data_IF_775685942359
#
_entry.id   IF_775685942359
#
_cell.length_a   1.000
_cell.length_b   1.000
_cell.length_c   1.000
_cell.angle_alpha   90.00
_cell.angle_beta   90.00
_cell.angle_gamma   90.00
#
_symmetry.space_group_name_H-M   'P 1'
#
loop_
_entity.id
_entity.type
_entity.pdbx_description
1 polymer ?
#
# COMPACT_ATOMS: atom_id res chain seq x y z
N UNK A 1 -17.23 -5.65 -15.75
CA UNK A 1 -16.31 -6.43 -15.86
C UNK A 1 -15.36 -6.29 -17.46
N UNK A 2 -14.54 -4.99 -17.08
CA UNK A 2 -13.88 -4.53 -18.12
C UNK A 2 -13.04 -5.53 -18.97
N UNK A 3 -12.96 -5.23 -20.16
CA UNK A 3 -11.96 -5.96 -20.92
C UNK A 3 -10.37 -5.75 -20.82
N UNK A 4 -9.30 -6.70 -19.87
CA UNK A 4 -8.08 -6.66 -20.33
C UNK A 4 -7.56 -6.20 -21.22
N UNK A 5 -7.10 -4.74 -21.80
CA UNK A 5 -6.39 -4.86 -23.12
C UNK A 5 -5.47 -5.37 -22.67
N UNK A 6 -4.76 -6.22 -23.35
CA UNK A 6 -3.21 -6.89 -23.63
C UNK A 6 -2.02 -5.74 -23.85
N UNK A 7 -2.37 -4.78 -23.41
CA UNK A 7 -1.33 -3.38 -23.68
C UNK A 7 0.14 -3.72 -23.05
N UNK A 8 0.70 -3.97 -23.32
CA UNK A 8 2.25 -4.60 -22.89
C UNK A 8 2.70 -3.50 -22.05
N UNK A 9 2.46 -2.98 -20.61
CA UNK A 9 2.73 -1.92 -19.66
C UNK A 9 3.78 -1.14 -19.84
N UNK A 10 3.85 -0.37 -19.88
CA UNK A 10 5.04 0.66 -19.95
C UNK A 10 5.12 1.56 -18.42
N UNK A 11 6.14 0.46 -18.51
CA UNK A 11 7.39 0.93 -17.53
C UNK A 11 7.73 2.63 -16.93
N UNK A 12 8.33 2.78 -17.73
CA UNK A 12 8.29 4.32 -18.19
C UNK A 12 7.17 5.18 -17.59
N UNK A 13 6.02 4.97 -17.49
CA UNK A 13 4.72 6.00 -17.13
C UNK A 13 5.00 5.78 -15.43
N UNK A 14 5.52 4.40 -14.55
CA UNK A 14 5.45 4.63 -13.27
C UNK A 14 6.89 5.54 -12.97
N UNK A 15 6.67 6.34 -11.93
CA UNK A 15 7.86 7.41 -11.20
C UNK A 15 7.22 8.16 -10.76
N UNK A 16 8.06 8.30 -9.72
CA UNK A 16 7.44 9.13 -8.61
C UNK A 16 6.57 10.55 -8.88
N UNK A 17 5.48 11.11 -8.69
CA UNK A 17 5.15 12.18 -8.54
C UNK A 17 5.26 13.35 -7.44
N UNK A 18 5.86 12.97 -6.30
CA UNK A 18 6.36 13.37 -5.32
C UNK A 18 7.59 13.22 -4.48
N UNK A 19 8.05 13.95 -3.97
CA UNK A 19 9.47 13.94 -3.05
C UNK A 19 9.56 13.88 -1.91
N UNK A 20 9.66 12.71 -0.81
CA UNK A 20 9.58 12.64 0.41
C UNK A 20 10.32 13.81 0.71
N UNK A 21 9.62 14.57 2.26
CA UNK A 21 9.96 15.85 2.29
C UNK A 21 10.38 16.02 3.65
N UNK A 22 11.59 16.81 4.36
CA UNK A 22 12.07 17.01 5.45
C UNK A 22 11.21 17.98 6.16
N UNK A 23 10.62 18.85 6.06
CA UNK A 23 9.20 19.69 6.29
C UNK A 23 8.17 19.24 6.81
N UNK A 24 7.39 20.13 7.76
CA UNK A 24 6.28 19.75 8.40
C UNK A 24 5.11 19.58 7.43
N UNK A 25 4.19 18.64 7.84
CA UNK A 25 3.27 18.05 7.13
C UNK A 25 2.22 19.56 6.80
N UNK A 26 1.64 19.66 5.46
CA UNK A 26 1.29 20.93 5.47
C UNK A 26 -0.44 20.89 6.18
N UNK A 27 -0.73 21.97 6.25
CA UNK A 27 -2.16 22.16 7.56
C UNK A 27 -3.33 21.29 7.10
N UNK A 28 -3.66 20.84 6.47
CA UNK A 28 -4.65 20.03 5.13
C UNK A 28 -4.45 18.40 5.89
N UNK A 29 -2.84 18.28 5.97
CA UNK A 29 -2.90 16.38 5.87
C UNK A 29 -2.55 16.27 6.98
N UNK A 30 -2.03 17.66 8.28
CA UNK A 30 -1.58 17.27 9.33
C UNK A 30 -3.18 17.65 10.19
N UNK A 31 -4.13 18.06 9.70
CA UNK A 31 -5.45 18.43 10.58
C UNK A 31 -6.49 16.65 10.05
N UNK A 32 -6.24 16.35 9.08
CA UNK A 32 -6.93 15.05 8.77
C UNK A 32 -6.02 13.99 9.43
N UNK A 33 -4.43 13.80 9.40
CA UNK A 33 -3.79 12.79 10.49
C UNK A 33 -4.28 12.68 12.18
N UNK A 34 -4.50 14.01 12.43
CA UNK A 34 -4.85 14.60 13.68
C UNK A 34 -6.47 14.16 14.28
N UNK A 35 -7.13 14.17 13.03
CA UNK A 35 -8.59 13.95 13.30
C UNK A 35 -8.99 12.58 13.45
N UNK A 36 -8.25 11.37 12.73
CA UNK A 36 -8.31 10.46 12.19
C UNK A 36 -7.57 9.31 13.27
N UNK A 37 -6.53 10.23 14.02
CA UNK A 37 -5.16 9.71 15.19
C UNK A 37 -4.65 8.81 14.21
N UNK A 38 -3.73 9.30 13.02
CA UNK A 38 -3.36 8.16 12.52
C UNK A 38 -1.88 8.41 12.87
N UNK A 39 -0.97 7.24 12.49
CA UNK A 39 0.65 7.02 13.03
C UNK A 39 1.08 6.81 11.66
N UNK A 40 2.49 6.74 11.64
CA UNK A 40 3.84 6.68 10.71
C UNK A 40 3.69 5.09 10.37
N UNK A 41 3.48 4.81 9.24
CA UNK A 41 3.52 3.36 8.78
C UNK A 41 4.40 2.80 8.69
N UNK A 42 5.15 1.72 8.93
CA UNK A 42 6.05 0.78 8.84
C UNK A 42 6.58 0.90 7.36
N UNK A 43 5.47 0.55 6.22
CA UNK A 43 5.58 0.52 5.14
C UNK A 43 5.82 1.88 4.26
N UNK A 44 5.54 3.06 4.99
CA UNK A 44 5.38 4.76 4.75
C UNK A 44 4.26 5.16 4.57
N UNK A 45 3.91 6.28 4.54
CA UNK A 45 2.65 6.94 4.86
C UNK A 45 2.20 7.13 6.44
N UNK A 46 0.83 7.51 6.35
CA UNK A 46 0.51 7.21 7.48
C UNK A 46 -0.87 5.90 7.95
N UNK A 47 -1.07 5.46 8.92
CA UNK A 47 -2.19 4.06 9.25
C UNK A 47 -2.75 4.91 10.58
N UNK A 48 -4.07 3.81 10.68
CA UNK A 48 -4.56 3.33 12.07
C UNK A 48 -5.68 2.30 11.85
N UNK A 49 -5.30 1.22 13.36
CA UNK A 49 -6.10 0.22 13.34
C UNK A 49 -7.25 0.98 13.55
N UNK A 50 -8.03 0.78 12.43
CA UNK A 50 -9.95 0.93 13.14
C UNK A 50 -11.02 0.11 13.87
N UNK A 51 -10.83 -1.42 13.01
CA UNK A 51 -11.26 -2.40 13.33
C UNK A 51 -10.65 -3.75 13.70
N UNK A 52 -10.66 -4.37 14.66
CA UNK A 52 -10.24 -5.43 15.12
C UNK A 52 -11.30 -6.69 15.46
N UNK A 53 -11.61 -7.82 14.53
CA UNK A 53 -12.95 -8.93 15.10
C UNK A 53 -12.97 -9.36 16.21
N UNK A 54 -13.07 -9.24 17.24
CA UNK A 54 -13.07 -10.12 18.39
C UNK A 54 -13.21 -11.70 17.84
N UNK A 55 -13.95 -12.11 16.79
CA UNK A 55 -13.56 -14.04 16.62
C UNK A 55 -12.65 -14.08 16.39
N UNK A 56 -11.75 -14.97 16.79
CA UNK A 56 -10.98 -15.91 16.27
C UNK A 56 -11.11 -17.15 15.30
N UNK A 57 -10.77 -17.07 14.58
CA UNK A 57 -11.01 -18.78 13.79
C UNK A 57 -9.07 -19.17 13.79
N UNK A 58 -9.12 -20.64 13.68
CA UNK A 58 -7.86 -21.61 13.10
C UNK A 58 -6.90 -21.32 11.82
N UNK A 59 -6.25 -20.83 12.31
CA UNK A 59 -5.02 -20.44 11.29
C UNK A 59 -5.05 -21.44 10.57
N UNK A 60 -4.55 -21.13 8.99
CA UNK A 60 -4.33 -21.71 7.80
C UNK A 60 -2.95 -21.64 7.55
N UNK A 61 -1.64 -20.76 8.06
CA UNK A 61 -0.68 -20.09 7.84
C UNK A 61 0.41 -21.29 8.54
N UNK A 62 1.85 -21.23 8.11
CA UNK A 62 2.76 -21.50 8.65
C UNK A 62 2.74 -20.90 9.83
N UNK A 63 3.18 -21.14 11.24
CA UNK A 63 3.46 -20.65 12.37
C UNK A 63 5.21 -20.06 12.32
N UNK A 64 5.66 -20.25 10.95
CA UNK A 64 7.25 -20.03 10.99
C UNK A 64 6.70 -17.96 10.18
N UNK A 65 7.24 -16.95 10.68
CA UNK A 65 7.14 -15.77 9.76
C UNK A 65 7.31 -15.76 8.35
N UNK A 66 6.89 -15.04 7.59
CA UNK A 66 7.33 -14.49 6.48
C UNK A 66 8.60 -13.52 6.52
N UNK A 67 8.92 -12.85 7.55
CA UNK A 67 10.24 -12.47 7.89
C UNK A 67 10.31 -12.11 9.35
N UNK A 68 11.34 -12.87 10.09
CA UNK A 68 11.90 -12.44 11.27
C UNK A 68 12.02 -10.91 11.25
N UNK A 69 13.00 -10.19 10.94
CA UNK A 69 13.26 -9.07 10.74
C UNK A 69 11.62 -7.46 10.21
N UNK A 70 10.60 -7.88 9.62
CA UNK A 70 9.04 -7.28 9.93
C UNK A 70 9.04 -7.34 11.59
N UNK A 71 8.85 -8.85 11.69
CA UNK A 71 8.83 -8.92 13.54
C UNK A 71 9.18 -8.55 14.35
N UNK A 72 10.88 -8.21 14.19
CA UNK A 72 11.60 -7.31 14.89
C UNK A 72 11.65 -5.87 14.77
N UNK A 73 11.30 -5.07 13.63
CA UNK A 73 10.99 -3.56 12.99
C UNK A 73 10.01 -3.27 14.38
N UNK A 74 8.93 -4.22 14.33
CA UNK A 74 7.37 -3.93 15.15
C UNK A 74 7.90 -3.56 16.75
N UNK A 75 8.59 -4.70 17.34
CA UNK A 75 8.87 -4.85 18.08
C UNK A 75 8.51 -6.44 18.87
N UNK A 76 7.73 -7.10 18.47
CA UNK A 76 7.25 -8.52 18.17
C UNK A 76 5.89 -8.53 17.81
N UNK A 77 5.43 -9.73 18.04
CA UNK A 77 4.21 -9.93 18.13
C UNK A 77 3.06 -9.19 18.93
N UNK A 78 1.87 -8.87 18.82
CA UNK A 78 0.68 -8.08 19.76
C UNK A 78 0.61 -9.27 20.72
N UNK A 79 -0.02 -8.46 22.21
CA UNK A 79 0.22 -9.28 23.48
C UNK A 79 -0.99 -10.30 22.91
N UNK A 80 -0.85 -11.47 23.40
CA UNK A 80 -2.31 -12.93 23.06
C UNK A 80 -2.19 -13.05 21.92
N UNK A 81 -1.24 -12.99 20.76
CA UNK A 81 -0.88 -13.29 19.48
C UNK A 81 -0.99 -15.00 19.89
N UNK A 82 -1.86 -15.59 19.03
CA UNK A 82 -1.00 -17.49 19.08
C UNK A 82 -1.08 -17.38 17.49
N UNK A 83 -0.08 -18.16 17.15
CA UNK A 83 0.61 -18.88 15.26
C UNK A 83 -0.93 -20.00 15.36
N UNK A 84 -1.43 -20.13 16.03
CA UNK A 84 -2.86 -21.28 15.88
C UNK A 84 -3.77 -20.57 15.45
N UNK A 85 -3.97 -19.23 15.47
CA UNK A 85 -5.03 -18.79 15.63
C UNK A 85 -5.26 -17.16 14.49
N UNK A 86 -6.32 -17.00 13.92
CA UNK A 86 -5.92 -15.41 13.33
C UNK A 86 -7.20 -14.96 13.89
N UNK A 87 -7.46 -13.29 13.83
CA UNK A 87 -8.84 -12.90 13.79
C UNK A 87 -9.36 -12.31 12.11
N UNK A 88 -10.46 -12.47 12.92
CA UNK A 88 -11.42 -12.76 11.40
C UNK A 88 -11.26 -11.97 10.46
N UNK A 89 -11.11 -10.68 10.73
CA UNK A 89 -10.88 -9.75 9.88
C UNK A 89 -10.11 -8.18 10.67
N UNK A 90 -9.31 -7.44 10.32
CA UNK A 90 -8.91 -6.47 10.54
C UNK A 90 -9.24 -5.46 9.48
N UNK A 91 -9.38 -4.35 10.02
CA UNK A 91 -9.73 -2.74 8.70
C UNK A 91 -8.78 -2.01 9.46
N UNK A 92 -7.84 -1.34 8.59
CA UNK A 92 -7.22 0.51 8.90
C UNK A 92 -7.78 1.34 8.16
N UNK A 93 -7.61 2.69 8.67
CA UNK A 93 -7.08 3.81 7.62
C UNK A 93 -5.73 3.84 7.18
N UNK A 94 -5.42 4.41 5.86
CA UNK A 94 -4.04 3.94 4.98
C UNK A 94 -4.32 5.28 4.15
N UNK A 95 -2.88 6.15 4.78
CA UNK A 95 -3.22 7.47 3.96
C UNK A 95 -1.71 8.21 3.29
N UNK A 96 -1.68 7.96 2.27
CA UNK A 96 -0.43 8.81 1.73
C UNK A 96 -0.43 10.67 1.60
N UNK A 97 0.75 11.55 2.07
CA UNK A 97 0.42 12.79 1.30
C UNK A 97 1.76 13.13 0.75
N UNK A 98 1.77 14.27 0.39
CA UNK A 98 2.97 14.64 -0.77
C UNK A 98 4.23 14.82 0.54
N UNK A 99 4.38 14.56 1.84
CA UNK A 99 5.79 14.32 2.14
C UNK A 99 5.83 12.58 2.47
N UNK A 100 4.94 12.45 2.83
CA UNK A 100 4.96 10.47 2.63
C UNK A 100 4.52 10.03 1.56
N UNK A 101 4.90 10.05 0.17
CA UNK A 101 3.92 9.86 -0.86
C UNK A 101 4.31 8.55 -1.10
N UNK A 102 4.72 7.46 -0.33
CA UNK A 102 5.06 6.11 -0.87
C UNK A 102 4.65 5.02 0.13
N UNK A 103 3.95 3.56 -0.18
CA UNK A 103 4.03 2.40 0.73
C UNK A 103 5.14 2.16 -0.62
N UNK A 104 6.29 1.19 0.27
CA UNK A 104 7.34 0.49 -0.42
C UNK A 104 6.48 -0.64 -0.47
N UNK A 105 7.56 -1.80 -1.80
CA UNK A 105 6.72 -3.11 -1.50
C UNK A 105 6.47 -3.73 -0.66
N UNK A 106 5.64 -4.19 -0.21
CA UNK A 106 5.50 -5.73 0.55
C UNK A 106 4.39 -6.78 0.65
N UNK A 107 4.29 -7.80 0.94
CA UNK A 107 3.07 -8.16 0.83
C UNK A 107 2.97 -8.67 2.17
N UNK A 108 1.78 -9.84 1.89
CA UNK A 108 0.91 -10.63 3.41
C UNK A 108 0.28 -11.76 2.73
N UNK A 109 0.20 -12.80 3.55
CA UNK A 109 -0.18 -13.78 3.49
C UNK A 109 -1.73 -14.04 2.97
N UNK A 110 -2.53 -13.03 4.05
CA UNK A 110 -3.86 -12.61 3.48
C UNK A 110 -4.30 -11.74 2.46
N UNK A 111 -5.12 -11.87 1.86
CA UNK A 111 -5.59 -11.01 0.75
C UNK A 111 -6.38 -9.94 1.80
N UNK A 112 -6.18 -8.49 0.73
CA UNK A 112 -6.52 -7.34 1.72
C UNK A 112 -7.08 -6.53 0.34
N UNK A 113 -8.90 -6.47 1.04
CA UNK A 113 -9.73 -5.44 0.35
C UNK A 113 -9.06 -3.60 0.60
N UNK A 114 -9.33 -3.17 -0.51
CA UNK A 114 -9.09 -1.40 -0.43
C UNK A 114 -10.02 -1.01 -0.76
N UNK A 115 -10.68 0.00 -0.22
CA UNK A 115 -11.64 1.04 -0.66
C UNK A 115 -11.18 2.62 -0.74
N UNK A 116 -11.41 2.99 -1.19
CA UNK A 116 -11.04 4.50 -1.48
C UNK A 116 -11.59 5.31 -0.82
N UNK A 117 -11.27 6.04 -0.02
CA UNK A 117 -12.09 7.25 0.52
C UNK A 117 -11.93 8.79 0.38
N UNK A 118 -11.20 9.32 -0.31
CA UNK A 118 -10.81 9.87 -1.31
C UNK A 118 -9.23 10.28 -1.62
N UNK A 119 -8.81 11.08 -2.63
CA UNK A 119 -7.36 11.50 -3.36
C UNK A 119 -7.12 10.59 -4.34
N UNK A 120 -6.03 10.63 -4.80
CA UNK A 120 -5.10 9.45 -6.05
C UNK A 120 -4.32 9.03 -5.90
N UNK A 121 -3.97 7.46 -6.34
CA UNK A 121 -2.55 7.26 -6.00
C UNK A 121 -2.61 6.11 -7.57
N UNK A 122 -1.10 5.41 -7.52
CA UNK A 122 -1.51 4.34 -8.21
C UNK A 122 -0.46 3.02 -7.41
N UNK A 123 -0.84 1.86 -7.82
CA UNK A 123 -0.70 0.89 -7.51
C UNK A 123 0.11 0.46 -7.98
N UNK A 124 1.20 0.31 -8.04
CA UNK A 124 2.40 -1.18 -8.44
C UNK A 124 1.67 -2.75 -8.36
N UNK A 125 1.79 -3.47 -8.78
CA UNK A 125 1.81 -5.20 -7.95
C UNK A 125 3.04 -5.77 -9.24
N UNK A 126 3.56 -6.96 -8.11
CA UNK A 126 4.40 -7.85 -8.85
C UNK A 126 3.93 -9.05 -7.98
N UNK A 127 3.67 -9.69 -8.74
CA UNK A 127 2.83 -11.39 -9.08
C UNK A 127 3.99 -12.76 -8.75
N UNK A 128 3.45 -13.39 -8.00
CA UNK A 128 4.93 -14.23 -7.83
C UNK A 128 5.19 -14.91 -9.47
N UNK A 129 4.79 -14.99 -10.43
CA UNK A 129 5.05 -15.60 -11.70
C UNK A 129 6.50 -14.34 -12.70
N UNK A 130 6.44 -13.38 -11.36
CA UNK A 130 6.92 -11.86 -12.18
C UNK A 130 6.21 -10.85 -13.28
N UNK A 131 4.75 -11.28 -12.86
CA UNK A 131 3.93 -10.22 -14.03
C UNK A 131 3.79 -9.51 -12.94
N UNK A 132 3.95 -7.95 -14.43
CA UNK A 132 3.75 -6.61 -13.35
C UNK A 132 2.30 -5.88 -14.06
N UNK A 133 1.76 -5.66 -12.65
CA UNK A 133 0.43 -4.99 -12.62
C UNK A 133 0.51 -2.98 -12.08
N UNK A 134 -0.48 -2.55 -12.96
CA UNK A 134 -0.46 -1.48 -12.69
C UNK A 134 -1.25 -0.64 -12.56
N UNK A 135 -2.22 0.27 -11.67
CA UNK A 135 -3.58 1.23 -11.99
C UNK A 135 -3.65 2.02 -11.47
N UNK A 136 -4.33 3.03 -11.58
CA UNK A 136 -4.74 3.97 -10.79
C UNK A 136 -6.09 4.06 -9.74
N UNK A 137 -5.79 4.52 -8.83
CA UNK A 137 -6.93 4.76 -7.83
C UNK A 137 -7.16 6.06 -7.55
N UNK A 138 -8.44 6.33 -8.24
CA UNK A 138 -9.54 8.09 -7.84
C UNK A 138 -10.49 7.86 -8.43
N UNK A 139 -11.35 8.70 -7.96
CA UNK A 139 -12.90 8.81 -8.63
C UNK A 139 -13.31 9.02 -9.88
N UNK A 140 -11.82 8.57 -10.87
CA UNK A 140 -12.57 8.68 -12.53
C UNK A 140 -12.79 7.49 -12.60
N UNK A 141 -13.88 6.77 -11.90
CA UNK A 141 -14.21 5.11 -12.95
C UNK A 141 -14.48 5.29 -14.59
N UNK A 142 -15.03 6.60 -14.81
CA UNK A 142 -15.33 6.27 -16.39
C UNK A 142 -14.18 6.52 -17.25
N UNK A 143 -13.08 6.83 -16.49
CA UNK A 143 -11.53 6.63 -17.37
C UNK A 143 -10.81 5.72 -16.86
N UNK A 144 -11.21 4.28 -15.93
CA UNK A 144 -10.46 3.48 -15.58
C UNK A 144 -10.00 3.42 -13.92
N UNK A 145 -10.23 4.65 -13.29
CA UNK A 145 -9.72 4.22 -11.76
C UNK A 145 -10.69 3.33 -11.28
N UNK A 146 -9.90 3.17 -10.28
CA UNK A 146 -10.65 2.54 -9.20
C UNK A 146 -11.09 2.53 -7.87
N UNK A 147 -12.38 2.60 -7.47
CA UNK A 147 -12.76 2.97 -6.25
C UNK A 147 -12.56 1.33 -5.36
N UNK A 148 -12.40 0.58 -5.48
CA UNK A 148 -12.22 -0.86 -4.95
C UNK A 148 -11.32 -1.82 -5.74
N UNK A 149 -10.71 -2.27 -4.91
CA UNK A 149 -9.75 -3.60 -5.46
C UNK A 149 -9.62 -4.59 -4.46
N UNK A 150 -8.54 -5.71 -4.88
CA UNK A 150 -8.23 -6.67 -4.10
C UNK A 150 -6.64 -7.05 -4.14
N UNK A 151 -5.83 -6.64 -3.69
CA UNK A 151 -4.36 -7.49 -3.55
C UNK A 151 -4.49 -9.15 -3.16
N UNK A 152 -4.50 -10.16 -3.70
CA UNK A 152 -4.67 -11.53 -3.32
C UNK A 152 -3.59 -11.71 -2.21
N UNK A 153 -3.22 -12.99 -1.59
CA UNK A 153 -1.91 -13.03 -0.68
C UNK A 153 -0.87 -13.28 -1.88
N UNK A 154 0.43 -13.13 -0.86
CA UNK A 154 1.50 -13.47 -1.87
C UNK A 154 1.83 -12.33 -2.70
N UNK A 155 0.79 -11.49 -3.27
CA UNK A 155 1.23 -10.36 -4.14
C UNK A 155 2.66 -9.44 -3.37
N UNK A 156 3.27 -9.12 -4.28
CA UNK A 156 4.12 -7.83 -3.77
C UNK A 156 3.03 -6.44 -4.39
N UNK A 157 3.18 -5.64 -3.11
CA UNK A 157 2.50 -4.50 -4.09
C UNK A 157 2.79 -3.20 -3.32
N UNK A 158 2.92 -2.01 -4.21
CA UNK A 158 3.77 -0.75 -3.71
C UNK A 158 2.63 -0.02 -3.87
N UNK A 159 2.97 1.46 -3.44
CA UNK A 159 1.53 2.44 -3.97
C UNK A 159 2.24 4.03 -3.80
N UNK A 160 1.98 4.93 -4.39
CA UNK A 160 2.16 5.56 -4.38
C UNK A 160 1.24 6.95 -4.83
N UNK A 161 1.76 8.32 -4.52
CA UNK A 161 0.31 9.55 -4.43
C UNK A 161 0.52 9.63 -6.06
N UNK A 162 -0.16 10.37 -6.44
CA UNK A 162 -0.28 10.91 -7.97
C UNK A 162 -1.04 12.62 -7.54
N UNK A 163 -1.16 13.50 -8.37
CA UNK A 163 -1.33 14.60 -8.49
C UNK A 163 -3.20 14.58 -8.92
N UNK A 164 -3.71 14.99 -8.34
CA UNK A 164 -5.32 14.96 -8.47
C UNK A 164 -5.39 15.54 -9.86
N UNK A 165 -6.51 15.20 -10.64
CA UNK A 165 -7.07 16.18 -11.84
C UNK A 165 -7.08 17.03 -11.73
N UNK A 166 -6.67 17.94 -12.61
CA UNK A 166 -6.28 19.49 -12.51
C UNK A 166 -7.67 19.50 -12.86
N UNK A 167 -8.47 20.21 -12.02
CA UNK A 167 -10.04 21.01 -12.15
C UNK A 167 -9.86 22.06 -12.91
N UNK A 168 -10.07 22.12 -14.52
CA UNK A 168 -10.05 23.47 -15.08
C UNK A 168 -11.02 24.41 -14.38
N UNK A 169 -11.57 24.40 -13.65
CA UNK A 169 -12.32 25.50 -12.45
C UNK A 169 -11.33 26.39 -11.80
N UNK A 170 -10.51 25.78 -11.43
CA UNK A 170 -9.31 26.43 -10.07
C UNK A 170 -8.44 26.52 -11.05
N UNK A 171 -8.54 28.28 -10.74
CA UNK A 171 -7.25 29.16 -11.10
C UNK A 171 -6.18 29.08 -10.42
N UNK A 172 -5.77 27.86 -9.68
CA UNK A 172 -4.63 27.98 -9.20
C UNK A 172 -3.48 27.32 -9.89
N UNK A 173 -2.03 27.31 -9.99
CA UNK A 173 -0.97 26.63 -10.84
C UNK A 173 -0.58 26.12 -9.84
N UNK A 174 -0.49 25.75 -8.42
CA UNK A 174 -0.13 24.33 -8.24
C UNK A 174 -1.66 23.29 -8.19
N UNK A 175 -1.15 21.92 -8.21
CA UNK A 175 -1.99 20.59 -8.11
C UNK A 175 -1.93 20.68 -6.60
N UNK A 176 -3.15 21.37 -6.16
CA UNK A 176 -3.84 21.11 -4.64
C UNK A 176 -4.03 19.30 -4.67
N UNK A 177 -3.16 18.57 -4.11
CA UNK A 177 -3.74 17.03 -3.63
C UNK A 177 -4.11 16.55 -2.64
N UNK A 178 -5.14 16.51 -1.94
CA UNK A 178 -5.58 15.69 -0.92
C UNK A 178 -5.04 14.46 0.50
N UNK A 179 -3.80 14.15 -0.45
CA UNK A 179 -3.21 12.76 0.02
C UNK A 179 -3.98 11.78 -1.34
N UNK A 180 -3.92 10.75 -0.66
CA UNK A 180 -4.69 9.32 -1.30
C UNK A 180 -5.34 8.79 0.48
N UNK A 181 -6.40 8.62 0.49
CA UNK A 181 -7.01 7.55 2.03
C UNK A 181 -7.95 6.99 1.48
N UNK A 182 -7.55 5.74 2.00
CA UNK A 182 -8.18 4.12 1.80
C UNK A 182 -8.44 3.54 3.05
N UNK A 183 -9.49 2.40 2.70
CA UNK A 183 -9.65 2.05 4.23
C UNK A 183 -9.01 0.18 3.44
N UNK A 184 -7.89 -0.56 4.57
CA UNK A 184 -7.71 -1.69 3.93
C UNK A 184 -8.22 -2.65 4.86
N UNK A 185 -9.07 -3.43 4.33
CA UNK A 185 -9.55 -4.88 5.25
C UNK A 185 -9.12 -5.95 4.99
N UNK A 186 -8.46 -6.87 6.08
CA UNK A 186 -7.60 -7.78 5.32
C UNK A 186 -8.33 -8.97 6.19
N UNK A 187 -7.94 -10.37 5.51
CA UNK A 187 -9.05 -11.58 5.95
C UNK A 187 -8.44 -12.84 5.63
N UNK A 188 -8.02 -13.36 6.20
CA UNK A 188 -8.12 -13.47 7.96
C UNK A 188 -6.97 -12.30 8.18
N UNK A 189 -7.79 -12.00 9.29
CA UNK A 189 -7.04 -10.23 10.14
C UNK A 189 -5.70 -10.45 9.67
N UNK A 190 -4.83 -9.11 10.04
CA UNK A 190 -3.73 -9.15 10.19
C UNK A 190 -2.70 -9.23 11.31
N UNK A 191 -1.79 -10.12 10.80
CA UNK A 191 -0.51 -9.71 11.78
C UNK A 191 0.96 -10.13 11.13
N UNK A 192 2.14 -9.28 11.85
CA UNK A 192 2.93 -9.20 11.48
C UNK A 192 4.07 -10.13 10.82
N UNK A 193 3.71 -11.55 11.46
CA UNK A 193 4.22 -12.43 11.05
C UNK A 193 4.07 -12.92 9.60
N UNK A 194 2.44 -12.50 9.04
CA UNK A 194 2.10 -12.49 7.95
C UNK A 194 2.90 -11.84 6.79
N UNK A 195 3.51 -10.51 7.29
CA UNK A 195 3.62 -9.58 6.71
C UNK A 195 5.54 -9.56 6.00
N UNK A 196 5.61 -9.17 4.79
CA UNK A 196 7.29 -9.38 4.72
C UNK A 196 7.73 -7.85 3.91
N UNK A 197 8.14 -7.07 4.02
CA UNK A 197 8.80 -6.35 2.44
C UNK A 197 9.85 -6.72 1.36
N UNK A 198 9.70 -6.72 0.72
CA UNK A 198 10.74 -6.96 -0.47
C UNK A 198 12.06 -6.56 -0.50
N UNK A 199 12.96 -7.02 -1.05
CA UNK A 199 14.81 -6.74 -0.33
C UNK A 199 14.59 -6.46 -1.82
N UNK A 200 15.73 -5.61 -2.07
CA UNK A 200 16.72 -5.65 -3.09
C UNK A 200 17.02 -7.13 -3.48
N UNK A 201 17.61 -8.30 -2.61
CA UNK A 201 17.86 -9.22 -3.36
C UNK A 201 16.74 -9.60 -3.62
N UNK A 202 15.39 -9.72 -3.71
CA UNK A 202 13.97 -10.48 -3.98
C UNK A 202 13.84 -9.62 -4.99
N UNK A 203 13.71 -8.40 -5.04
CA UNK A 203 13.21 -7.99 -6.78
C UNK A 203 14.04 -8.48 -7.40
N UNK A 204 15.40 -8.46 -7.54
CA UNK A 204 16.45 -9.66 -8.36
C UNK A 204 16.23 -11.30 -8.87
N UNK A 205 15.74 -11.14 -8.11
CA UNK A 205 15.13 -13.14 -8.20
C UNK A 205 13.85 -12.91 -8.96
N UNK A 206 13.24 -11.85 -8.91
CA UNK A 206 11.70 -11.75 -9.38
C UNK A 206 11.62 -11.14 -11.13
N UNK A 207 12.73 -10.28 -11.36
CA UNK A 207 12.40 -9.06 -12.58
C UNK A 207 13.79 -9.35 -13.53
N UNK A 208 13.41 -8.42 -14.44
CA UNK A 208 14.74 -8.33 -15.21
C UNK A 208 15.20 -7.11 -15.47
N UNK A 209 16.83 -6.79 -14.98
CA UNK A 209 17.48 -6.04 -14.91
C UNK A 209 16.52 -4.03 -15.72
N UNK A 210 15.62 -4.30 -15.93
CA UNK A 210 15.45 -3.41 -17.13
C UNK A 210 14.22 -2.96 -16.23
N UNK A 211 13.20 -3.73 -15.96
CA UNK A 211 12.27 -3.34 -15.08
C UNK A 211 12.54 -3.14 -13.34
N UNK A 212 13.73 -3.90 -13.14
CA UNK A 212 14.22 -3.48 -11.74
C UNK A 212 14.54 -1.82 -11.74
N UNK A 213 15.65 -1.41 -12.87
CA UNK A 213 15.60 0.34 -12.67
C UNK A 213 14.31 1.09 -13.13
N UNK A 214 13.28 0.58 -13.66
CA UNK A 214 11.79 1.14 -13.09
C UNK A 214 11.13 1.43 -11.61
N UNK A 215 11.58 -0.01 -11.34
CA UNK A 215 10.96 0.21 -9.79
C UNK A 215 11.45 -0.44 -8.38
N UNK A 216 12.75 -0.32 -8.78
CA UNK A 216 13.53 -0.39 -7.19
C UNK A 216 13.44 0.73 -6.55
N UNK A 217 13.41 1.91 -6.75
CA UNK A 217 12.95 2.78 -5.75
C UNK A 217 11.35 2.93 -4.94
N UNK A 218 10.57 1.89 -5.49
CA UNK A 218 9.51 1.31 -4.51
C UNK A 218 9.94 0.32 -3.81
N UNK A 219 11.48 -0.14 -3.29
CA UNK A 219 11.69 -0.72 -2.53
C UNK A 219 11.89 -0.24 -1.26
N UNK A 220 11.93 -1.06 -0.35
CA UNK A 220 12.40 -0.29 1.16
C UNK A 220 13.73 -0.14 1.37
N UNK A 221 14.25 1.07 1.44
CA UNK A 221 15.55 1.35 1.50
C UNK A 221 16.01 0.84 3.25
N UNK A 222 17.07 -0.64 3.15
CA UNK A 222 17.74 -0.53 4.55
C UNK A 222 18.30 0.65 5.51
N UNK A 223 17.66 0.60 6.33
CA UNK A 223 18.36 2.14 6.85
C UNK A 223 19.51 1.39 8.22
#
# INVERSE_FOLDING_TARGET
MGDFVDGELDLSTIKPSFTSSSEPENPRSKSLIEALSLELHIEGGYFRQTDANPTTIPSVYSSKPLSEETVALTGGTREGYSTNTRRLSTTIFYLLTPRQPQGNFHRNRSRVIHTLHRGRGRYVLIHPDGRIESFVVGNAVERGERLQWIVEGDVWKASYLLPNESNPDHDTDEPETDGLLISETVVPGFEYEDHAFLTHQGINELLKEEQIRKLEWLVRKSE
#
